data_IF_497176169450
#
_entry.id   IF_497176169450
#
_cell.length_a   1.000
_cell.length_b   1.000
_cell.length_c   1.000
_cell.angle_alpha   90.00
_cell.angle_beta   90.00
_cell.angle_gamma   90.00
#
_symmetry.space_group_name_H-M   'P 1'
#
loop_
_entity.id
_entity.type
_entity.pdbx_description
1 polymer ?
#
# COMPACT_ATOMS: atom_id res chain seq x y z
N UNK A 1 23.77 -26.15 -8.84
CA UNK A 1 23.48 -25.60 -7.63
C UNK A 1 22.06 -24.42 -7.78
N UNK A 2 21.01 -24.49 -8.12
CA UNK A 2 20.44 -23.33 -8.54
C UNK A 2 19.81 -22.63 -7.16
N UNK A 3 20.11 -21.49 -7.55
CA UNK A 3 19.97 -20.37 -6.79
C UNK A 3 17.84 -20.03 -6.75
N UNK A 4 16.98 -20.83 -5.72
CA UNK A 4 15.57 -20.47 -5.85
C UNK A 4 15.51 -19.34 -5.41
N UNK A 5 14.89 -18.58 -6.38
CA UNK A 5 14.58 -16.97 -6.25
C UNK A 5 13.55 -16.79 -4.92
N UNK A 6 13.57 -15.75 -3.69
CA UNK A 6 12.49 -15.95 -3.17
C UNK A 6 11.08 -15.29 -3.48
N UNK A 7 10.90 -15.19 -4.86
CA UNK A 7 9.98 -14.69 -5.86
C UNK A 7 9.31 -15.99 -6.01
N UNK A 8 9.57 -17.43 -5.80
CA UNK A 8 9.51 -18.84 -5.88
C UNK A 8 8.54 -19.36 -5.18
N UNK A 9 9.02 -18.80 -3.50
CA UNK A 9 8.35 -18.79 -2.07
C UNK A 9 7.18 -17.86 -2.31
N UNK A 10 7.03 -16.99 -2.95
CA UNK A 10 5.56 -16.57 -2.72
C UNK A 10 4.34 -17.43 -2.72
N UNK A 11 4.65 -17.75 -4.83
CA UNK A 11 3.33 -18.93 -5.05
C UNK A 11 3.44 -20.50 -4.35
N UNK A 12 4.43 -20.85 -3.13
CA UNK A 12 4.11 -22.02 -2.48
C UNK A 12 3.65 -21.24 -1.04
N UNK A 13 3.43 -19.85 -0.71
CA UNK A 13 3.03 -19.55 0.23
C UNK A 13 1.53 -18.77 0.34
N UNK A 14 0.51 -18.95 -0.51
CA UNK A 14 -0.28 -18.60 -0.76
C UNK A 14 -1.44 -20.23 0.09
N UNK A 15 -0.31 -20.79 0.26
CA UNK A 15 -1.01 -21.74 1.84
C UNK A 15 -0.26 -21.76 2.77
N UNK A 16 1.39 -21.22 3.11
CA UNK A 16 1.64 -20.26 4.06
C UNK A 16 2.12 -18.86 4.20
N UNK A 17 1.21 -18.07 5.29
CA UNK A 17 0.89 -16.46 5.06
C UNK A 17 2.86 -16.48 5.30
N UNK A 18 3.30 -16.14 4.24
CA UNK A 18 4.76 -15.10 4.37
C UNK A 18 3.87 -14.49 3.88
N UNK A 19 3.68 -13.33 4.52
CA UNK A 19 3.82 -11.90 4.63
C UNK A 19 4.85 -11.26 3.47
N UNK A 20 4.54 -11.40 2.12
CA UNK A 20 5.61 -10.55 1.65
C UNK A 20 4.56 -8.98 2.01
N UNK A 21 5.41 -8.12 2.44
CA UNK A 21 4.86 -6.75 2.18
C UNK A 21 4.60 -6.19 1.20
N UNK A 22 3.63 -5.95 0.87
CA UNK A 22 3.04 -5.33 -0.60
C UNK A 22 2.99 -3.91 -0.04
N UNK A 23 3.31 -2.86 -0.73
CA UNK A 23 3.29 -1.09 -0.71
C UNK A 23 2.38 -0.42 0.43
N UNK A 24 2.76 0.00 1.05
CA UNK A 24 1.96 1.76 1.27
C UNK A 24 1.56 2.37 0.30
N UNK A 25 1.19 3.01 0.08
CA UNK A 25 0.89 4.46 -1.37
C UNK A 25 1.27 5.46 -0.66
N UNK A 26 2.26 6.36 -0.40
CA UNK A 26 2.24 8.17 0.12
C UNK A 26 1.15 8.96 -0.78
N UNK A 27 0.10 8.94 0.61
CA UNK A 27 -1.07 9.95 0.73
C UNK A 27 -1.04 11.56 -0.04
N UNK A 28 -1.66 11.84 -1.16
CA UNK A 28 -1.27 12.72 -1.00
C UNK A 28 -2.33 14.13 -0.01
N UNK A 29 -1.87 15.09 0.52
CA UNK A 29 -2.55 16.05 1.26
C UNK A 29 -3.97 16.25 0.87
N UNK A 30 -4.73 15.95 1.38
CA UNK A 30 -6.59 15.69 1.10
C UNK A 30 -7.24 15.97 2.33
N UNK A 31 -8.70 15.71 2.00
CA UNK A 31 -9.57 15.62 3.02
C UNK A 31 -9.76 13.90 2.84
N UNK A 32 -10.44 12.64 3.84
CA UNK A 32 -10.21 11.11 3.94
C UNK A 32 -11.35 10.94 3.34
N UNK A 33 -11.04 9.87 2.31
CA UNK A 33 -11.86 10.02 1.57
C UNK A 33 -11.90 7.59 2.00
N UNK A 34 -12.35 7.15 0.87
CA UNK A 34 -12.59 5.34 1.34
C UNK A 34 -11.02 5.03 1.25
N UNK A 35 -11.27 3.74 2.27
CA UNK A 35 -9.90 2.76 1.92
C UNK A 35 -10.14 1.39 1.37
N UNK A 36 -9.24 1.91 0.10
CA UNK A 36 -9.07 0.55 -0.61
C UNK A 36 -8.81 -0.46 0.33
N UNK A 37 -9.27 -1.93 -0.51
CA UNK A 37 -8.11 -3.01 0.04
C UNK A 37 -8.62 -3.94 -0.81
N UNK A 38 -7.69 -5.11 -0.57
CA UNK A 38 -7.37 -6.61 -0.88
C UNK A 38 -8.57 -7.41 0.14
N UNK A 39 -9.42 -8.56 -0.46
CA UNK A 39 -10.06 -9.29 0.15
C UNK A 39 -9.88 -10.69 -0.80
N UNK A 40 -9.12 -11.71 -0.14
CA UNK A 40 -9.42 -13.07 -0.87
C UNK A 40 -11.15 -13.37 -1.20
N UNK A 41 -11.27 -14.48 -2.00
CA UNK A 41 -12.69 -15.06 -2.60
C UNK A 41 -12.42 -16.36 -2.98
N UNK A 42 -13.22 -16.45 -3.40
CA UNK A 42 -13.36 -18.65 -3.94
C UNK A 42 -12.60 -18.60 -5.30
N UNK A 43 -12.26 -17.11 -6.31
CA UNK A 43 -11.74 -17.30 -7.53
C UNK A 43 -10.71 -16.56 -7.27
N UNK A 44 -10.01 -16.31 -6.26
CA UNK A 44 -8.79 -15.60 -5.89
C UNK A 44 -9.36 -14.11 -4.94
N UNK A 45 -8.58 -13.15 -5.31
CA UNK A 45 -8.72 -12.09 -4.54
C UNK A 45 -9.36 -10.55 -5.45
N UNK A 46 -9.99 -10.11 -4.88
CA UNK A 46 -10.99 -8.93 -5.80
C UNK A 46 -10.43 -7.40 -4.72
N UNK A 47 -10.25 -6.35 -5.28
CA UNK A 47 -10.85 -5.43 -4.52
C UNK A 47 -11.63 -4.66 -4.20
N UNK A 48 -12.18 -3.94 -2.93
CA UNK A 48 -13.15 -3.50 -1.96
C UNK A 48 -12.74 -2.18 -2.06
N UNK A 49 -13.88 -1.24 -1.31
CA UNK A 49 -13.39 -0.32 -0.68
C UNK A 49 -14.98 0.07 0.84
N UNK A 50 -14.29 0.50 1.70
CA UNK A 50 -15.39 1.05 3.05
C UNK A 50 -14.54 2.09 3.15
N UNK A 51 -15.77 2.50 3.52
CA UNK A 51 -16.08 4.09 4.50
C UNK A 51 -14.94 3.66 6.26
N UNK A 52 -14.79 5.03 6.17
CA UNK A 52 -13.56 4.93 8.01
C UNK A 52 -14.29 4.66 8.46
N UNK A 53 -15.39 5.24 8.96
CA UNK A 53 -16.77 4.74 9.69
C UNK A 53 -17.30 2.78 9.81
N UNK A 54 -16.72 2.23 8.37
CA UNK A 54 -17.13 0.83 8.20
C UNK A 54 -18.31 0.57 7.39
N UNK A 55 -18.77 1.80 7.20
CA UNK A 55 -20.24 1.82 6.00
C UNK A 55 -19.80 1.86 4.31
N UNK A 56 -20.60 1.13 3.90
CA UNK A 56 -20.80 1.13 2.48
C UNK A 56 -19.50 0.65 1.77
N UNK A 57 -19.68 -1.00 2.61
CA UNK A 57 -18.42 -1.47 2.35
C UNK A 57 -19.45 -2.14 0.73
N UNK A 58 -17.65 -1.85 -0.70
CA UNK A 58 -18.28 -2.19 -2.24
C UNK A 58 -17.09 -2.69 -2.61
N UNK A 59 -17.93 -3.69 -3.32
CA UNK A 59 -16.92 -4.75 -4.47
C UNK A 59 -16.72 -4.40 -5.38
N UNK A 60 -15.56 -3.99 -5.82
CA UNK A 60 -14.79 -3.29 -6.83
C UNK A 60 -14.60 -3.93 -8.48
N UNK A 61 -14.00 -4.87 -7.63
CA UNK A 61 -13.62 -6.22 -9.03
C UNK A 61 -14.30 -7.37 -8.54
N UNK A 62 -14.84 -7.82 -9.91
CA UNK A 62 -15.12 -9.38 -9.89
C UNK A 62 -14.54 -10.17 -11.05
N UNK A 63 -13.10 -9.99 -11.35
CA UNK A 63 -12.45 -11.00 -12.03
C UNK A 63 -11.87 -11.98 -11.84
N UNK A 64 -11.47 -13.14 -12.77
CA UNK A 64 -10.97 -14.40 -12.27
C UNK A 64 -9.84 -13.29 -12.07
N UNK A 65 -8.90 -14.47 -10.79
CA UNK A 65 -7.59 -14.38 -10.65
C UNK A 65 -7.32 -13.82 -9.48
N UNK A 66 -6.73 -12.93 -9.56
CA UNK A 66 -5.66 -12.07 -7.85
C UNK A 66 -5.64 -10.60 -8.58
N UNK A 67 -6.64 -9.57 -7.63
CA UNK A 67 -6.68 -8.16 -7.96
C UNK A 67 -6.33 -8.02 -6.36
N UNK A 68 -5.33 -7.17 -6.42
CA UNK A 68 -4.80 -6.80 -5.03
C UNK A 68 -3.43 -5.27 -5.16
N UNK A 69 -2.89 -5.21 -4.16
CA UNK A 69 -2.20 -4.23 -3.63
C UNK A 69 -2.59 -2.86 -4.23
N UNK A 70 -3.61 -2.23 -4.18
CA UNK A 70 -4.51 -1.51 -4.73
C UNK A 70 -3.96 -0.03 -4.27
N UNK A 71 -3.50 1.39 -5.26
CA UNK A 71 -3.16 2.99 -5.08
C UNK A 71 -3.95 3.38 -5.53
N UNK A 72 -4.37 4.28 -4.99
CA UNK A 72 -5.57 5.87 -5.19
C UNK A 72 -4.45 6.93 -6.03
N UNK A 73 -5.27 7.47 -7.34
CA UNK A 73 -4.34 8.34 -7.43
C UNK A 73 -4.80 9.76 -6.46
N UNK A 74 -4.06 10.81 -7.02
CA UNK A 74 -3.86 11.77 -5.88
C UNK A 74 -5.16 12.69 -6.19
N UNK A 75 -5.83 12.35 -6.83
CA UNK A 75 -7.00 13.12 -7.04
C UNK A 75 -7.96 12.22 -6.71
N UNK A 76 -7.74 10.73 -6.40
CA UNK A 76 -8.34 9.96 -5.63
C UNK A 76 -9.86 9.41 -7.05
N UNK A 77 -9.97 9.92 -8.36
CA UNK A 77 -9.82 9.42 -9.46
C UNK A 77 -9.99 8.15 -9.70
N UNK A 78 -9.01 7.09 -9.47
CA UNK A 78 -8.37 6.05 -10.34
C UNK A 78 -7.93 5.35 -9.18
N UNK A 79 -7.42 3.86 -9.59
CA UNK A 79 -6.65 3.10 -8.76
C UNK A 79 -5.82 2.22 -9.91
N UNK A 80 -4.45 2.47 -9.52
CA UNK A 80 -3.57 1.16 -9.91
C UNK A 80 -3.44 0.25 -9.26
N UNK A 81 -3.51 -1.33 -10.04
CA UNK A 81 -3.35 -2.02 -8.76
C UNK A 81 -2.81 -3.37 -9.95
N UNK A 82 -2.53 -4.56 -8.67
CA UNK A 82 -1.17 -5.99 -9.82
C UNK A 82 -3.24 -6.73 -9.70
N UNK A 83 -2.42 -7.25 -11.03
CA UNK A 83 -3.78 -7.91 -11.30
C UNK A 83 -2.87 -9.45 -12.08
N UNK A 84 -2.75 -10.51 -11.29
CA UNK A 84 -2.55 -11.82 -12.08
C UNK A 84 -4.04 -12.73 -12.17
N UNK A 85 -4.27 -13.33 -13.17
CA UNK A 85 -5.22 -14.19 -14.24
C UNK A 85 -5.13 -15.38 -13.28
N UNK A 86 -3.78 -16.11 -13.04
CA UNK A 86 -3.46 -17.21 -12.77
C UNK A 86 -2.46 -16.83 -11.89
N UNK A 87 -2.45 -16.88 -10.23
CA UNK A 87 -1.73 -16.67 -9.13
C UNK A 87 -0.59 -17.73 -8.83
N UNK A 88 -0.74 -18.69 -9.53
CA UNK A 88 0.19 -19.71 -9.49
C UNK A 88 1.65 -19.25 -10.26
N UNK A 89 1.19 -19.47 -11.69
CA UNK A 89 1.86 -19.15 -12.75
C UNK A 89 1.78 -17.48 -13.34
N UNK A 90 1.69 -16.47 -12.98
CA UNK A 90 1.45 -15.17 -13.20
C UNK A 90 0.81 -14.97 -14.55
N UNK A 91 1.52 -14.24 -15.25
CA UNK A 91 1.85 -12.98 -14.88
C UNK A 91 1.64 -11.56 -14.04
N UNK A 92 2.37 -11.76 -13.07
CA UNK A 92 1.77 -10.42 -11.82
C UNK A 92 2.13 -8.83 -13.10
N UNK A 93 0.84 -7.89 -12.92
CA UNK A 93 0.88 -6.96 -13.83
C UNK A 93 0.14 -5.88 -13.51
N UNK A 94 0.97 -4.61 -13.97
CA UNK A 94 0.19 -3.11 -13.35
C UNK A 94 -1.03 -3.02 -14.39
N UNK A 95 -2.34 -2.57 -13.56
CA UNK A 95 -3.67 -2.26 -14.50
C UNK A 95 -4.08 -1.00 -13.56
N UNK A 96 -4.62 -0.07 -14.40
CA UNK A 96 -5.33 0.83 -13.63
C UNK A 96 -6.75 1.16 -14.51
N UNK A 97 -7.94 1.47 -13.31
CA UNK A 97 -8.69 1.67 -13.53
C UNK A 97 -9.89 2.91 -12.68
N UNK A 98 -10.84 3.51 -13.05
CA UNK A 98 -11.60 4.24 -12.57
C UNK A 98 -12.26 3.81 -11.37
N UNK A 99 -12.28 4.25 -10.34
CA UNK A 99 -12.47 4.45 -9.10
C UNK A 99 -14.46 4.03 -8.45
N UNK A 100 -14.82 3.83 -9.76
CA UNK A 100 -16.00 2.97 -9.93
C UNK A 100 -15.86 1.25 -10.39
N UNK A 101 -14.79 1.21 -10.10
CA UNK A 101 -14.28 -0.10 -11.33
C UNK A 101 -14.03 -0.22 -13.05
N UNK A 102 -15.06 0.98 -13.66
CA UNK A 102 -14.98 0.92 -14.91
C UNK A 102 -13.55 1.43 -15.54
N UNK A 103 -13.38 1.75 -17.07
CA UNK A 103 -12.06 1.85 -17.44
C UNK A 103 -11.44 1.49 -17.02
N UNK A 104 -11.37 -0.29 -17.17
CA UNK A 104 -9.60 -1.43 -16.81
C UNK A 104 -8.92 -1.40 -17.82
N UNK A 105 -7.46 -0.87 -17.52
CA UNK A 105 -6.37 -0.14 -18.57
C UNK A 105 -5.05 -1.41 -17.87
N UNK A 106 -4.77 -2.34 -19.08
CA UNK A 106 -3.19 -2.95 -18.31
C UNK A 106 -1.76 -2.65 -18.91
N UNK A 107 -1.31 -1.74 -17.89
CA UNK A 107 -0.39 -0.51 -18.17
C UNK A 107 1.05 -1.48 -18.44
N UNK A 108 1.65 -2.74 -18.06
CA UNK A 108 2.38 -3.90 -18.27
C UNK A 108 2.28 -4.55 -18.79
N UNK A 109 3.59 -5.03 -19.60
CA UNK A 109 3.06 -6.35 -20.54
C UNK A 109 4.38 -7.01 -20.63
N UNK A 110 5.22 -7.50 -19.36
CA UNK A 110 6.40 -7.78 -19.27
C UNK A 110 6.84 -9.30 -19.35
N UNK A 111 5.78 -9.92 -18.68
CA UNK A 111 5.60 -11.57 -18.65
C UNK A 111 6.07 -12.19 -17.92
N UNK A 112 6.46 -11.75 -16.43
CA UNK A 112 6.71 -11.74 -15.83
C UNK A 112 6.15 -10.99 -13.80
N UNK A 113 7.12 -10.72 -13.12
CA UNK A 113 6.22 -9.31 -11.75
C UNK A 113 6.68 -8.19 -12.09
N UNK A 114 4.88 -7.29 -11.78
CA UNK A 114 5.14 -6.36 -12.55
C UNK A 114 4.50 -5.80 -10.86
N UNK A 115 4.65 -5.20 -9.88
CA UNK A 115 3.91 -5.34 -8.49
C UNK A 115 4.24 -3.91 -7.96
N UNK A 116 3.13 -3.51 -6.76
CA UNK A 116 3.79 -2.81 -5.99
C UNK A 116 3.60 -0.98 -6.93
N UNK A 117 2.51 -0.82 -7.47
CA UNK A 117 2.25 0.94 -8.20
C UNK A 117 1.90 1.57 -7.10
N UNK A 118 2.70 2.56 -7.54
CA UNK A 118 2.10 4.04 -6.78
C UNK A 118 2.58 5.50 -7.51
N UNK A 119 1.62 6.00 -7.31
CA UNK A 119 1.56 7.20 -8.38
C UNK A 119 2.27 8.51 -7.63
N UNK A 120 2.58 9.11 -8.72
CA UNK A 120 3.61 10.33 -8.37
C UNK A 120 2.52 11.59 -7.73
N UNK A 121 3.10 12.49 -6.94
CA UNK A 121 1.56 13.20 -6.24
C UNK A 121 0.68 14.43 -7.32
N UNK A 122 1.68 14.45 -8.49
CA UNK A 122 1.26 15.25 -9.54
C UNK A 122 0.05 14.56 -10.48
N UNK A 123 0.18 12.54 -10.39
CA UNK A 123 -0.64 12.07 -11.31
C UNK A 123 -0.20 11.52 -12.30
N UNK A 124 1.20 11.77 -13.21
CA UNK A 124 1.47 12.04 -14.11
C UNK A 124 2.01 10.35 -14.46
N UNK A 125 3.14 10.02 -13.06
CA UNK A 125 3.52 8.76 -13.11
C UNK A 125 3.25 7.98 -11.96
N UNK A 126 3.82 6.79 -12.70
CA UNK A 126 3.78 5.65 -11.55
C UNK A 126 4.84 4.57 -11.39
N UNK A 127 5.69 4.70 -10.35
CA UNK A 127 6.91 3.83 -10.19
C UNK A 127 6.24 2.11 -9.60
N UNK A 128 7.07 1.34 -9.81
CA UNK A 128 6.62 -0.11 -9.65
C UNK A 128 8.24 -0.59 -9.38
N UNK A 129 7.69 -1.79 -8.59
CA UNK A 129 8.45 -2.97 -8.61
C UNK A 129 8.31 -4.16 -9.96
N UNK A 130 9.17 -4.21 -10.69
CA UNK A 130 9.31 -5.31 -11.91
C UNK A 130 10.78 -6.31 -11.79
N UNK A 131 10.81 -7.12 -12.43
CA UNK A 131 11.69 -8.03 -12.91
C UNK A 131 12.18 -8.24 -14.51
N UNK A 132 11.08 -6.95 -14.95
CA UNK A 132 10.45 -7.07 -16.32
C UNK A 132 10.95 -8.29 -17.24
N UNK A 133 10.52 -9.57 -16.56
CA UNK A 133 10.35 -10.48 -17.46
C UNK A 133 11.57 -11.48 -17.50
N UNK A 134 12.42 -10.97 -16.55
CA UNK A 134 14.09 -11.47 -16.99
C UNK A 134 14.11 -12.22 -15.58
N UNK A 135 13.53 -13.11 -14.44
CA UNK A 135 14.11 -13.33 -13.44
C UNK A 135 14.39 -12.04 -12.48
N UNK A 136 14.50 -12.42 -10.97
CA UNK A 136 14.50 -11.52 -10.14
C UNK A 136 15.84 -11.43 -10.08
N UNK A 137 16.82 -10.35 -9.90
CA UNK A 137 15.63 -9.41 -8.45
C UNK A 137 14.81 -8.77 -9.22
N UNK A 138 14.13 -8.03 -8.40
CA UNK A 138 12.91 -7.11 -8.74
C UNK A 138 13.82 -5.18 -8.80
N UNK A 139 13.32 -4.88 -9.64
CA UNK A 139 14.19 -3.48 -9.99
C UNK A 139 12.91 -2.19 -9.82
N UNK A 140 12.94 -1.01 -9.36
CA UNK A 140 12.53 -0.16 -9.51
C UNK A 140 12.46 0.83 -10.58
N UNK A 141 10.89 0.71 -11.48
CA UNK A 141 10.99 1.19 -12.56
C UNK A 141 9.54 2.52 -12.63
N UNK A 142 10.01 3.50 -13.39
CA UNK A 142 9.24 4.70 -13.50
C UNK A 142 8.14 4.81 -14.89
N UNK A 143 6.90 4.97 -15.15
CA UNK A 143 6.45 5.01 -16.23
C UNK A 143 5.42 6.43 -16.28
N UNK A 144 5.01 6.91 -17.22
CA UNK A 144 3.69 7.65 -17.53
C UNK A 144 2.34 6.86 -16.67
N UNK A 145 1.55 7.68 -16.54
CA UNK A 145 0.26 7.38 -15.73
C UNK A 145 -0.75 6.41 -16.72
N UNK A 146 -0.51 6.49 -18.46
CA UNK A 146 -0.90 5.85 -19.53
C UNK A 146 -0.36 4.50 -19.35
N UNK A 147 0.96 4.32 -18.88
CA UNK A 147 1.71 3.13 -19.30
C UNK A 147 2.81 3.22 -19.87
N UNK A 148 3.19 4.73 -20.69
CA UNK A 148 4.12 4.67 -21.70
C UNK A 148 5.93 5.38 -20.88
N UNK A 149 6.81 5.53 -21.59
CA UNK A 149 7.64 5.41 -21.08
C UNK A 149 8.84 5.25 -20.20
N UNK A 150 8.47 4.12 -19.47
CA UNK A 150 8.99 2.91 -18.95
C UNK A 150 10.65 3.14 -18.71
N UNK A 151 11.13 3.79 -17.43
CA UNK A 151 12.46 3.97 -17.43
C UNK A 151 12.65 3.03 -16.09
N UNK A 152 14.12 2.39 -16.18
CA UNK A 152 14.67 1.65 -15.06
C UNK A 152 15.52 2.62 -14.00
N UNK A 153 14.50 2.95 -12.45
CA UNK A 153 15.37 3.87 -11.49
C UNK A 153 16.76 3.18 -10.82
N UNK A 154 16.93 1.83 -10.96
CA UNK A 154 17.80 1.20 -9.68
C UNK A 154 18.62 -0.03 -10.38
N UNK A 155 19.87 -0.44 -10.56
CA UNK A 155 20.40 -0.95 -11.26
C UNK A 155 21.28 -2.33 -10.61
N UNK A 156 20.87 -2.15 -9.18
CA UNK A 156 21.88 -3.18 -8.14
C UNK A 156 21.59 -4.95 -8.27
N UNK A 157 22.01 -5.77 -8.85
CA UNK A 157 21.82 -7.19 -9.17
C UNK A 157 21.92 -8.23 -7.78
N UNK A 158 21.36 -7.79 -7.05
CA UNK A 158 22.18 -8.53 -5.65
C UNK A 158 20.96 -8.39 -4.34
N UNK A 159 20.20 -7.19 -4.69
CA UNK A 159 18.99 -7.31 -3.79
C UNK A 159 17.49 -6.73 -4.71
N UNK A 160 16.52 -7.04 -3.61
CA UNK A 160 15.02 -6.74 -4.45
C UNK A 160 15.14 -5.40 -3.91
N UNK A 161 14.40 -4.58 -4.41
CA UNK A 161 13.84 -2.86 -4.57
C UNK A 161 12.55 -3.05 -4.71
N UNK A 162 11.51 -3.08 -3.55
CA UNK A 162 9.80 -3.40 -3.43
C UNK A 162 9.82 -2.16 -2.55
N UNK A 163 8.43 -2.19 -2.75
CA UNK A 163 7.42 -1.07 -1.72
C UNK A 163 7.57 -0.19 -2.31
N UNK A 164 8.24 0.71 -3.59
CA UNK A 164 7.89 2.20 -3.56
C UNK A 164 7.03 3.23 -3.62
N UNK A 165 7.12 4.24 -2.67
CA UNK A 165 6.25 5.13 -2.48
C UNK A 165 6.99 6.83 -2.71
N UNK A 166 6.30 7.56 -3.24
CA UNK A 166 7.14 9.16 -3.90
C UNK A 166 6.56 9.92 -2.58
N UNK A 167 7.42 10.82 -2.44
CA UNK A 167 7.23 11.83 -1.28
C UNK A 167 6.23 12.76 -1.89
N UNK A 168 6.04 13.09 -1.12
CA UNK A 168 4.58 14.21 -0.89
C UNK A 168 4.99 15.48 -2.77
N UNK A 169 6.52 15.99 -2.31
CA UNK A 169 6.73 16.80 -3.13
C UNK A 169 7.34 16.51 -4.58
N UNK A 170 6.96 14.97 -4.53
CA UNK A 170 7.51 14.50 -6.09
C UNK A 170 9.25 14.01 -6.16
N UNK A 171 9.58 14.58 -5.01
CA UNK A 171 11.74 14.95 -5.48
C UNK A 171 11.98 13.39 -4.90
N UNK A 172 11.62 12.90 -3.82
CA UNK A 172 11.99 11.24 -4.02
C UNK A 172 11.03 10.02 -3.98
N UNK A 173 11.78 9.06 -3.28
CA UNK A 173 11.12 7.67 -3.67
C UNK A 173 11.37 6.78 -2.22
N UNK A 174 10.80 6.97 -1.49
CA UNK A 174 10.91 5.51 -0.18
C UNK A 174 10.44 4.20 -0.95
N UNK A 175 11.70 3.29 -0.56
CA UNK A 175 11.19 1.86 -0.66
C UNK A 175 12.29 1.03 0.52
N UNK A 176 11.84 -0.07 0.03
CA UNK A 176 12.47 -1.30 0.73
C UNK A 176 13.71 -2.48 -0.33
N UNK A 177 15.06 -2.17 0.51
CA UNK A 177 15.68 -2.54 -0.19
C UNK A 177 15.96 -4.15 0.32
N UNK A 178 15.48 -5.28 -0.12
CA UNK A 178 15.20 -6.58 0.64
C UNK A 178 16.35 -7.71 -0.07
N UNK A 179 17.15 -8.45 0.55
CA UNK A 179 18.22 -9.48 0.22
C UNK A 179 17.66 -10.65 0.57
N UNK A 180 17.59 -11.88 -0.10
CA UNK A 180 17.39 -13.17 0.62
C UNK A 180 18.37 -14.04 0.49
N UNK A 181 18.71 -14.85 1.11
CA UNK A 181 19.66 -15.48 1.86
C UNK A 181 19.45 -17.18 1.52
N UNK A 182 19.79 -17.97 1.85
CA UNK A 182 19.34 -19.50 2.43
C UNK A 182 18.09 -19.88 2.87
N UNK A 183 18.77 -18.97 3.86
CA UNK A 183 16.90 -19.55 4.79
C UNK A 183 16.34 -18.33 5.26
N UNK A 184 15.49 -18.30 5.54
CA UNK A 184 15.02 -17.16 6.15
C UNK A 184 15.60 -16.18 7.20
N UNK A 185 16.52 -16.79 7.59
CA UNK A 185 17.40 -15.91 8.89
C UNK A 185 18.23 -14.83 8.24
N UNK A 186 18.58 -15.23 6.95
CA UNK A 186 19.56 -14.42 5.78
C UNK A 186 18.64 -13.35 5.45
N UNK A 187 17.44 -13.34 5.47
CA UNK A 187 16.74 -12.18 5.37
C UNK A 187 16.84 -10.95 5.50
N UNK A 188 17.22 -9.98 4.90
CA UNK A 188 17.30 -8.50 5.76
C UNK A 188 17.14 -7.72 3.98
N UNK A 189 16.09 -6.74 5.33
CA UNK A 189 15.31 -5.58 5.31
C UNK A 189 15.58 -4.53 5.34
N UNK A 190 15.12 -3.43 4.58
CA UNK A 190 15.80 -1.90 4.56
C UNK A 190 15.15 -1.14 4.17
N UNK A 191 14.55 0.04 4.91
CA UNK A 191 14.28 1.62 4.09
C UNK A 191 15.39 2.15 3.57
N UNK A 192 15.35 2.67 2.50
CA UNK A 192 16.17 3.79 1.37
C UNK A 192 15.04 4.91 1.00
N UNK A 193 15.77 5.72 0.51
CA UNK A 193 15.08 7.02 -0.36
C UNK A 193 15.97 7.10 -1.55
N UNK A 194 15.61 7.26 -2.46
CA UNK A 194 16.31 7.69 -4.03
C UNK A 194 15.86 9.01 -4.36
N UNK A 195 16.19 9.56 -5.10
CA UNK A 195 15.48 10.78 -6.10
C UNK A 195 14.75 10.05 -7.47
N UNK A 196 13.97 10.64 -7.27
CA UNK A 196 12.81 10.98 -8.51
C UNK A 196 13.75 10.23 -10.03
N UNK A 197 14.85 10.62 -10.41
CA UNK A 197 15.49 10.51 -11.70
C UNK A 197 16.15 9.14 -11.23
N UNK A 198 16.65 8.49 -10.01
CA UNK A 198 17.10 7.47 -9.80
C UNK A 198 18.95 7.59 -9.39
N UNK A 199 19.09 9.27 -9.15
CA UNK A 199 20.28 9.54 -8.42
C UNK A 199 20.32 9.36 -6.95
N UNK A 200 21.08 9.54 -5.89
CA UNK A 200 21.20 10.02 -4.33
C UNK A 200 20.17 8.97 -3.42
N UNK A 201 20.93 7.70 -3.51
CA UNK A 201 20.06 6.75 -2.99
C UNK A 201 20.83 6.46 -1.71
N UNK A 202 19.87 6.98 -0.63
CA UNK A 202 20.45 6.78 0.77
C UNK A 202 19.56 5.78 1.13
N UNK A 203 20.52 5.35 2.46
CA UNK A 203 19.61 3.88 3.36
C UNK A 203 19.26 4.83 4.91
N UNK A 204 18.25 5.06 5.05
CA UNK A 204 17.85 5.53 6.19
C UNK A 204 17.41 4.43 7.31
N UNK A 205 17.41 2.99 6.90
CA UNK A 205 17.64 2.00 8.50
C UNK A 205 18.89 1.04 7.77
N UNK A 206 19.78 0.85 9.08
CA UNK A 206 20.74 -0.21 8.87
C UNK A 206 20.96 -1.53 8.88
N UNK A 207 21.71 -2.21 8.71
CA UNK A 207 21.35 -3.72 8.55
C UNK A 207 21.86 -4.49 10.04
N UNK A 208 21.64 -5.79 10.14
CA UNK A 208 21.33 -6.28 11.16
C UNK A 208 20.58 -6.40 12.44
N UNK A 209 19.21 -5.71 11.67
CA UNK A 209 18.74 -5.11 13.12
C UNK A 209 17.08 -6.10 12.58
N UNK A 210 15.98 -5.40 13.03
CA UNK A 210 14.57 -6.35 12.20
C UNK A 210 14.41 -5.65 11.06
N UNK A 211 13.70 -6.48 10.26
CA UNK A 211 13.09 -6.10 8.97
C UNK A 211 12.54 -5.24 8.77
N UNK A 212 12.98 -4.07 8.23
CA UNK A 212 12.01 -2.90 8.05
C UNK A 212 11.49 -2.64 6.28
N UNK A 213 9.79 -2.70 5.98
CA UNK A 213 9.28 -3.03 5.11
C UNK A 213 8.17 -1.52 4.91
N UNK A 214 7.56 -1.75 3.86
CA UNK A 214 6.28 -0.71 3.78
C UNK A 214 6.57 1.08 4.17
N UNK A 215 7.46 1.10 3.63
CA UNK A 215 7.67 2.60 3.66
C UNK A 215 6.38 3.70 3.35
N UNK A 216 5.52 4.16 4.31
CA UNK A 216 4.45 5.03 3.76
C UNK A 216 5.07 6.74 4.38
N UNK A 217 4.91 7.58 3.63
CA UNK A 217 5.06 9.22 3.58
C UNK A 217 3.98 9.62 4.30
N UNK A 218 4.28 10.24 5.79
CA UNK A 218 3.35 11.44 6.02
C UNK A 218 2.70 12.54 4.70
N UNK A 219 1.83 12.95 4.64
CA UNK A 219 1.18 14.00 3.68
C UNK A 219 2.17 15.18 3.67
N UNK A 220 2.81 15.65 4.40
CA UNK A 220 3.62 16.97 4.45
C UNK A 220 5.26 16.37 4.28
N UNK A 221 5.18 15.19 4.26
CA UNK A 221 6.71 14.88 3.84
C UNK A 221 7.79 14.92 5.16
N UNK A 222 7.03 15.01 6.63
CA UNK A 222 7.94 15.18 7.67
C UNK A 222 8.70 14.18 8.21
N UNK A 223 7.55 12.61 8.18
CA UNK A 223 7.85 11.45 8.68
C UNK A 223 7.55 10.43 7.45
N UNK A 224 8.15 9.23 8.24
CA UNK A 224 7.68 7.48 7.03
C UNK A 224 7.40 7.00 8.56
N UNK A 225 6.26 6.45 8.07
CA UNK A 225 5.86 5.25 8.89
C UNK A 225 5.96 3.78 7.82
N UNK A 226 6.06 3.10 8.89
CA UNK A 226 7.07 1.89 8.12
C UNK A 226 6.95 0.39 9.41
N UNK A 227 6.75 -0.60 8.67
CA UNK A 227 6.70 -2.10 9.43
C UNK A 227 8.03 -2.37 9.86
N UNK A 228 7.56 -3.07 10.99
CA UNK A 228 9.11 -3.45 12.10
C UNK A 228 9.02 -4.87 12.16
N UNK A 229 9.50 -5.67 11.98
CA UNK A 229 9.33 -7.38 12.22
C UNK A 229 10.42 -8.00 12.25
N UNK A 230 9.83 -9.26 12.53
CA UNK A 230 11.87 -10.23 12.85
C UNK A 230 10.53 -11.39 12.37
N UNK A 231 11.07 -11.69 10.68
CA UNK A 231 10.40 -12.49 10.19
C UNK A 231 11.13 -13.97 10.64
N UNK A 232 11.84 -14.37 11.63
CA UNK A 232 12.22 -15.39 12.20
C UNK A 232 11.18 -15.47 13.63
N UNK A 233 10.59 -14.63 14.28
CA UNK A 233 10.17 -14.64 15.41
C UNK A 233 8.03 -14.30 15.03
N UNK A 234 8.03 -14.96 14.34
CA UNK A 234 6.87 -14.89 13.55
C UNK A 234 5.17 -14.87 14.39
N UNK A 235 5.61 -14.11 15.76
CA UNK A 235 4.94 -13.38 16.46
C UNK A 235 4.51 -12.20 16.45
N UNK A 236 5.26 -11.51 15.64
CA UNK A 236 4.93 -9.64 15.97
C UNK A 236 5.66 -8.63 14.71
N UNK A 237 4.75 -8.55 14.40
CA UNK A 237 4.95 -7.21 13.60
C UNK A 237 4.62 -5.55 14.26
N UNK A 238 5.53 -4.97 14.30
CA UNK A 238 4.78 -3.86 14.98
C UNK A 238 4.96 -1.99 13.71
N UNK A 239 4.24 -1.51 13.84
CA UNK A 239 4.49 0.09 13.29
C UNK A 239 5.37 1.13 13.82
N UNK A 240 6.31 1.21 13.33
CA UNK A 240 6.93 2.42 13.42
C UNK A 240 6.81 3.72 12.62
N UNK A 241 7.46 4.85 13.51
CA UNK A 241 7.32 6.05 12.82
C UNK A 241 9.45 6.07 12.39
N UNK A 242 9.40 7.35 11.84
CA UNK A 242 10.94 7.89 11.72
C UNK A 242 10.74 9.15 10.38
N UNK A 243 11.90 10.52 11.31
CA UNK A 243 11.98 11.34 10.07
C UNK A 243 12.33 11.51 9.40
N UNK A 244 11.58 11.83 8.13
CA UNK A 244 12.14 11.94 6.79
C UNK A 244 13.43 11.68 6.50
N UNK A 245 14.62 12.01 7.27
CA UNK A 245 15.86 11.86 7.35
C UNK A 245 16.47 10.48 7.58
N UNK A 246 15.29 9.55 8.67
CA UNK A 246 15.50 8.46 9.05
C UNK A 246 15.90 9.00 10.44
N UNK A 247 16.03 9.55 11.23
CA UNK A 247 16.44 9.82 12.42
C UNK A 247 14.64 9.44 13.23
N UNK A 248 14.61 9.62 14.81
CA UNK A 248 14.01 10.15 15.53
C UNK A 248 13.04 8.32 15.48
N UNK A 249 13.34 7.52 14.93
CA UNK A 249 12.68 6.23 14.94
C UNK A 249 12.05 6.01 16.35
N UNK A 250 10.69 5.54 16.31
CA UNK A 250 9.78 5.39 17.76
C UNK A 250 8.82 4.38 17.22
N UNK A 251 8.39 3.30 17.78
CA UNK A 251 7.39 2.55 17.71
C UNK A 251 6.26 3.17 18.47
N UNK A 252 5.28 2.96 17.33
CA UNK A 252 3.75 3.37 17.83
C UNK A 252 2.89 2.48 17.88
N UNK A 253 3.28 1.13 17.82
CA UNK A 253 2.36 0.12 18.36
C UNK A 253 3.67 -0.95 18.94
N UNK A 254 3.29 -1.84 20.07
CA UNK A 254 4.32 -2.84 20.91
C UNK A 254 3.06 -3.82 21.38
N UNK A 255 2.53 -4.59 20.39
CA UNK A 255 1.90 -5.96 20.65
C UNK A 255 2.21 -6.90 20.15
N UNK A 256 1.45 -8.00 20.78
CA UNK A 256 2.10 -9.34 20.22
C UNK A 256 1.60 -9.79 19.10
N UNK A 257 0.79 -9.49 18.45
CA UNK A 257 -0.15 -9.41 16.82
C UNK A 257 0.75 -9.01 16.01
N UNK A 258 0.47 -9.28 14.86
CA UNK A 258 0.64 -8.75 13.79
C UNK A 258 0.34 -7.61 13.29
N UNK A 259 0.68 -6.19 13.13
CA UNK A 259 0.37 -4.97 12.53
C UNK A 259 1.56 -4.63 11.38
N UNK A 260 1.01 -4.12 10.10
CA UNK A 260 1.24 -4.16 9.07
C UNK A 260 0.67 -3.09 8.00
N UNK A 261 1.46 -2.77 6.79
CA UNK A 261 1.15 -2.04 5.55
C UNK A 261 0.39 -0.92 6.30
N UNK A 262 1.43 0.20 7.18
CA UNK A 262 0.87 1.30 7.48
C UNK A 262 0.93 1.91 6.48
N UNK A 263 -0.52 2.76 6.36
CA UNK A 263 -0.52 4.50 5.43
C UNK A 263 -1.55 5.71 5.77
N UNK A 264 -0.85 6.63 6.04
CA UNK A 264 -1.44 7.61 6.72
C UNK A 264 -2.59 8.29 6.21
N UNK A 265 -3.42 8.65 6.71
CA UNK A 265 -4.35 9.51 6.42
C UNK A 265 -4.27 10.81 5.32
N UNK A 266 -5.01 11.17 4.56
CA UNK A 266 -4.86 12.16 3.62
C UNK A 266 -4.84 13.50 4.43
N UNK A 267 -5.32 13.50 5.55
CA UNK A 267 -5.17 15.25 6.81
C UNK A 267 -4.00 14.47 7.23
N UNK A 268 -2.52 13.71 7.54
CA UNK A 268 -2.47 13.01 8.37
C UNK A 268 -2.30 13.40 9.82
N UNK A 269 -3.83 12.95 9.64
CA UNK A 269 -3.93 13.02 11.34
C UNK A 269 -4.21 11.41 11.75
N UNK A 270 -4.13 10.43 10.82
CA UNK A 270 -4.35 9.03 11.03
C UNK A 270 -3.62 8.37 10.46
N UNK A 271 -3.57 7.12 11.13
CA UNK A 271 -2.41 5.85 10.15
C UNK A 271 -3.53 5.09 10.21
N UNK A 272 -3.66 4.21 8.93
CA UNK A 272 -4.47 2.93 8.58
C UNK A 272 -3.87 1.57 8.31
N UNK A 273 -4.32 0.33 8.88
CA UNK A 273 -2.77 -0.31 8.77
C UNK A 273 -4.06 -2.04 9.17
N UNK A 274 -3.26 -3.10 8.57
CA UNK A 274 -4.09 -4.14 8.72
C UNK A 274 -3.53 -4.81 9.83
N UNK A 275 -4.36 -5.66 10.86
CA UNK A 275 -4.11 -6.22 12.01
C UNK A 275 -5.10 -7.87 12.31
N UNK A 276 -3.95 -8.55 13.07
CA UNK A 276 -5.29 -9.86 13.39
C UNK A 276 -5.20 -9.82 14.83
N UNK A 277 -5.20 -8.68 15.78
CA UNK A 277 -5.25 -8.42 17.21
C UNK A 277 -6.46 -9.00 18.04
N UNK A 278 -7.86 -8.63 17.36
CA UNK A 278 -8.93 -9.27 17.22
C UNK A 278 -9.65 -10.76 17.05
N UNK A 279 -8.69 -11.19 16.10
CA UNK A 279 -8.91 -12.44 15.20
C UNK A 279 -7.31 -13.36 15.08
N UNK A 280 -6.65 -13.14 16.62
CA UNK A 280 -4.99 -13.84 16.58
C UNK A 280 -5.51 -15.50 17.01
N UNK A 281 -6.63 -16.35 17.18
CA UNK A 281 -6.51 -17.47 16.95
C UNK A 281 -6.99 -17.88 15.75
N UNK A 282 -7.91 -17.35 15.22
CA UNK A 282 -8.25 -17.77 13.57
C UNK A 282 -6.93 -17.58 12.66
N UNK A 283 -5.99 -16.53 12.83
CA UNK A 283 -4.77 -15.99 12.36
C UNK A 283 -3.49 -17.53 12.77
N UNK A 284 -4.07 -18.28 13.73
CA UNK A 284 -2.77 -18.83 14.07
C UNK A 284 -3.62 -20.45 13.55
N UNK A 285 -4.97 -20.89 13.25
CA UNK A 285 -5.28 -22.06 13.11
C UNK A 285 -5.45 -21.93 12.11
N UNK A 286 -5.88 -20.94 11.01
CA UNK A 286 -6.34 -21.36 9.50
C UNK A 286 -5.49 -19.92 9.03
N UNK A 287 -3.72 -20.11 9.00
CA UNK A 287 -2.96 -19.35 8.19
C UNK A 287 -3.56 -18.40 7.68
N UNK A 288 -3.66 -17.13 8.03
CA UNK A 288 -3.48 -15.60 7.64
C UNK A 288 -5.55 -15.19 7.58
N UNK A 289 -6.03 -16.10 8.33
CA UNK A 289 -7.63 -15.72 8.55
C UNK A 289 -7.74 -14.76 9.56
N UNK A 290 -8.11 -13.77 9.53
CA UNK A 290 -8.79 -12.46 10.86
C UNK A 290 -7.59 -12.00 10.79
N UNK A 291 -7.07 -11.36 9.53
CA UNK A 291 -6.71 -9.72 9.27
C UNK A 291 -7.93 -8.74 9.30
N UNK A 292 -7.82 -7.51 9.59
CA UNK A 292 -8.63 -6.74 9.69
C UNK A 292 -8.14 -5.47 9.26
N UNK A 293 -8.80 -4.30 9.04
CA UNK A 293 -8.45 -3.22 8.68
C UNK A 293 -8.55 -2.40 9.97
N UNK A 294 -7.75 -1.79 10.36
CA UNK A 294 -7.60 -1.10 11.92
C UNK A 294 -7.90 1.03 11.14
N UNK A 295 -7.56 1.74 11.95
CA UNK A 295 -6.92 3.09 12.07
C UNK A 295 -6.72 3.12 13.95
N UNK A 296 -5.86 4.57 13.66
CA UNK A 296 -5.14 4.82 14.47
C UNK A 296 -4.75 6.15 14.48
N UNK A 297 -4.09 7.04 15.83
CA UNK A 297 -3.97 8.25 15.91
C UNK A 297 -2.37 8.16 15.37
N UNK A 298 -1.51 9.45 15.24
CA UNK A 298 -0.36 9.15 15.14
C UNK A 298 0.76 8.76 16.47
N UNK A 299 0.24 8.90 17.54
CA UNK A 299 0.87 8.52 18.70
C UNK A 299 0.37 6.90 19.33
N UNK A 300 -0.93 6.22 18.06
CA UNK A 300 -0.79 4.87 18.62
C UNK A 300 -1.77 4.95 19.31
N UNK A 301 -2.67 5.79 19.78
CA UNK A 301 -4.21 5.89 20.83
C UNK A 301 -5.23 5.44 19.43
N UNK A 302 -6.20 5.80 20.37
CA UNK A 302 -7.84 5.60 19.56
C UNK A 302 -8.13 4.85 18.51
N UNK A 303 -7.29 3.91 18.45
CA UNK A 303 -7.49 2.28 17.85
C UNK A 303 -9.09 2.02 17.42
N UNK A 304 -9.67 1.94 16.16
CA UNK A 304 -10.59 1.83 15.45
C UNK A 304 -10.54 0.74 14.57
N UNK A 305 -11.40 -0.45 15.00
CA UNK A 305 -11.38 -1.52 13.83
C UNK A 305 -12.53 -1.14 12.57
N UNK A 306 -12.22 -0.88 11.63
CA UNK A 306 -12.86 -1.08 10.20
C UNK A 306 -13.54 -2.02 9.86
N UNK A 307 -13.03 -2.77 9.63
CA UNK A 307 -13.32 -4.09 8.88
C UNK A 307 -13.81 -5.55 9.96
N UNK A 308 -15.03 -6.60 9.95
CA UNK A 308 -15.20 -6.94 10.67
C UNK A 308 -15.78 -8.48 10.08
N UNK A 309 -15.34 -9.71 9.65
CA UNK A 309 -15.39 -10.51 9.15
C UNK A 309 -14.51 -11.80 8.85
N UNK A 310 -14.80 -12.94 8.67
CA UNK A 310 -14.00 -13.73 8.41
C UNK A 310 -12.69 -14.04 7.26
N UNK A 311 -12.68 -12.96 6.38
CA UNK A 311 -11.76 -13.37 5.48
C UNK A 311 -10.50 -12.22 5.89
N UNK A 312 -9.15 -12.26 5.42
CA UNK A 312 -7.99 -11.49 5.65
C UNK A 312 -8.98 -10.20 4.73
N UNK A 313 -8.71 -9.23 5.43
CA UNK A 313 -8.49 -7.70 4.96
C UNK A 313 -7.09 -7.12 4.72
N UNK A 314 -6.68 -6.62 3.75
CA UNK A 314 -4.76 -6.72 3.67
C UNK A 314 -5.09 -5.59 2.38
N UNK A 315 -3.69 -4.72 2.79
CA UNK A 315 -3.08 -3.96 2.13
C UNK A 315 -4.07 -2.61 2.06
N UNK A 316 -4.84 -1.88 3.04
CA UNK A 316 -5.15 -0.75 3.00
C UNK A 316 -4.57 1.01 1.94
N UNK A 317 -5.24 1.40 0.97
CA UNK A 317 -4.76 2.71 1.02
C UNK A 317 -6.08 3.32 0.81
N UNK A 318 -5.65 4.58 1.24
CA UNK A 318 -6.36 5.59 1.44
C UNK A 318 -6.69 6.90 0.31
N UNK A 319 -7.81 7.00 0.03
CA UNK A 319 -8.41 7.67 -0.96
C UNK A 319 -8.28 9.36 -0.70
N UNK A 320 -7.44 9.64 -1.32
CA UNK A 320 -7.70 11.60 -0.92
C UNK A 320 -8.67 12.13 -1.89
N UNK A 321 -9.49 12.92 -1.09
CA UNK A 321 -10.32 13.80 -1.58
C UNK A 321 -10.16 15.10 -1.79
N UNK A 322 -10.14 16.11 -3.38
CA UNK A 322 -9.78 17.00 -3.52
C UNK A 322 -10.53 17.70 -2.25
N UNK A 323 -9.74 18.60 -1.76
CA UNK A 323 -10.32 20.03 -0.92
C UNK A 323 -11.08 20.70 -1.97
N UNK A 324 -12.11 20.81 -1.74
CA UNK A 324 -13.40 21.82 -2.45
C UNK A 324 -12.58 23.35 -1.87
N UNK A 325 -12.08 23.63 -2.73
CA UNK A 325 -11.54 25.13 -2.55
C UNK A 325 -12.48 25.80 -3.11
N UNK A 326 -13.83 26.82 -1.73
CA UNK A 326 -15.26 27.49 -2.74
C UNK A 326 -15.03 28.25 -4.68
N UNK A 327 -13.51 28.29 -4.62
CA UNK A 327 -13.88 29.03 -6.02
C UNK A 327 -13.66 28.28 -6.94
N UNK A 328 -13.48 26.39 -7.01
CA UNK A 328 -13.80 26.26 -8.52
C UNK A 328 -14.98 25.63 -9.03
N UNK A 329 -15.41 25.80 -9.79
CA UNK A 329 -15.97 25.52 -10.60
C UNK A 329 -16.47 23.57 -10.14
N UNK A 330 -15.97 23.02 -10.31
CA UNK A 330 -15.42 21.20 -10.00
C UNK A 330 -16.34 20.52 -8.64
N UNK A 331 -16.46 21.67 -8.39
CA UNK A 331 -17.02 20.69 -6.43
C UNK A 331 -18.60 21.20 -6.54
N UNK A 332 -19.10 19.75 -7.48
CA UNK A 332 -20.77 19.89 -7.35
C UNK A 332 -20.65 18.69 -6.25
N UNK A 333 -21.19 19.50 -4.89
CA UNK A 333 -21.75 18.36 -3.75
C UNK A 333 -22.95 17.88 -4.75
N UNK A 334 -22.67 16.00 -4.37
CA UNK A 334 -23.92 15.42 -4.20
C UNK A 334 -25.15 15.79 -3.58
N UNK A 335 -26.31 15.70 -4.27
CA UNK A 335 -27.65 16.00 -3.73
C UNK A 335 -28.01 15.82 -2.33
N UNK A 336 -27.62 15.01 -1.79
CA UNK A 336 -27.37 14.66 -0.09
C UNK A 336 -27.09 15.75 0.54
N UNK A 337 -25.77 16.43 0.24
CA UNK A 337 -25.44 17.97 1.01
C UNK A 337 -26.08 19.07 0.66
N UNK A 338 -26.92 19.07 -0.15
CA UNK A 338 -28.03 20.37 0.03
C UNK A 338 -29.20 20.14 0.51
N UNK A 339 -29.44 19.32 0.87
CA UNK A 339 -30.61 19.44 2.11
C UNK A 339 -30.52 19.24 3.73
N UNK A 340 -29.18 19.75 3.74
CA UNK A 340 -28.79 19.96 5.35
C UNK A 340 -28.40 21.40 5.19
N UNK A 341 -27.95 21.69 4.28
CA UNK A 341 -27.71 23.68 4.43
C UNK A 341 -28.74 24.24 4.16
N UNK A 342 -29.62 23.90 3.47
CA UNK A 342 -31.06 24.56 3.35
C UNK A 342 -32.04 24.56 3.99
N UNK A 343 -32.06 23.82 5.24
CA UNK A 343 -32.49 24.01 6.24
C UNK A 343 -32.26 25.01 7.60
N UNK A 344 -31.01 25.23 7.38
CA UNK A 344 -29.92 26.44 8.46
C UNK A 344 -30.38 27.58 8.06
N UNK A 345 -30.50 27.95 6.51
CA UNK A 345 -30.75 29.48 5.91
C UNK A 345 -32.10 29.87 6.06
N UNK A 346 -33.18 28.99 6.49
CA UNK A 346 -35.05 29.49 6.40
C UNK A 346 -34.82 29.56 8.11
N UNK A 347 -33.76 29.33 8.93
CA UNK A 347 -34.05 30.31 10.78
C UNK A 347 -33.96 31.19 11.15
N UNK A 348 -33.05 31.98 10.09
CA UNK A 348 -32.78 33.38 10.80
C UNK A 348 -33.72 34.25 9.79
N UNK A 349 -34.49 34.06 9.36
CA UNK A 349 -35.19 35.54 8.56
C UNK A 349 -36.62 34.94 9.23
N UNK A 350 -37.11 35.10 10.78
CA UNK A 350 -38.55 35.75 11.32
C UNK A 350 -37.84 36.18 12.59
#
# INVERSE_FOLDING_TARGET
MSRVPLVLTLTALTAAVATVALPAVATPPGANGRLVFERPTPNGADLFTVGVDGSGLTRITRLRGVEGDAAWSPDGSKLAFVRARNPERGPYEIWVMNADGSGLQRLTRHGGFSIAAAWSPDGGKIVYATDAGRRPPLRLWVMNADGSRKQRLTGNRRADFIDPQWSPDGNSIAFAITRGGETLRDFDSRIAVIDNDGGNLRRLTRRGGPDELNPNWSPDGAAIAFERTRLFDRRQSDIWLMNADGSGKRGITATRVYETNPVFSPDGTRIAFTSDRDNRQLSKKRRGRGFELYTMALDGSGITRITTNRRPDLFPDWQPRAQCIPAAPACATTAEELSVAGVALLSAAR
#
